data_IF_922355687033
#
_entry.id   IF_922355687033
#
_cell.length_a   1.000
_cell.length_b   1.000
_cell.length_c   1.000
_cell.angle_alpha   90.00
_cell.angle_beta   90.00
_cell.angle_gamma   90.00
#
_symmetry.space_group_name_H-M   'P 1'
#
loop_
_entity.id
_entity.type
_entity.pdbx_description
1 polymer ?
#
# COMPACT_ATOMS: atom_id res chain seq x y z
N UNK A 1 28.09 -45.27 -21.86
CA UNK A 1 26.90 -45.33 -21.10
C UNK A 1 26.70 -43.80 -19.99
N UNK A 2 27.17 -42.78 -20.20
CA UNK A 2 26.97 -41.98 -19.33
C UNK A 2 26.10 -40.27 -20.16
N UNK A 3 25.85 -40.41 -21.29
CA UNK A 3 25.40 -39.76 -22.19
C UNK A 3 24.22 -38.71 -22.03
N UNK A 4 23.25 -39.81 -21.15
CA UNK A 4 22.08 -39.16 -20.78
C UNK A 4 22.00 -38.49 -19.69
N UNK A 5 22.97 -39.05 -18.89
CA UNK A 5 23.32 -38.07 -17.85
C UNK A 5 24.23 -36.63 -17.85
N UNK A 6 25.08 -36.32 -18.72
CA UNK A 6 25.48 -35.81 -19.17
C UNK A 6 24.75 -34.43 -20.00
N UNK A 7 23.62 -35.09 -20.40
CA UNK A 7 23.27 -33.76 -21.50
C UNK A 7 21.50 -33.20 -20.01
N UNK A 8 21.44 -34.05 -19.03
CA UNK A 8 20.72 -33.55 -17.89
C UNK A 8 21.26 -32.70 -16.85
N UNK A 9 22.68 -33.11 -16.81
CA UNK A 9 23.49 -32.19 -16.39
C UNK A 9 23.66 -30.67 -16.54
N UNK A 10 23.62 -30.77 -18.11
CA UNK A 10 23.78 -29.37 -18.83
C UNK A 10 22.38 -28.66 -19.02
N UNK A 11 21.45 -29.44 -18.53
CA UNK A 11 19.86 -28.89 -18.94
C UNK A 11 19.33 -28.68 -17.62
N UNK A 12 20.16 -28.79 -16.37
CA UNK A 12 19.45 -28.92 -15.01
C UNK A 12 19.78 -27.10 -14.54
N UNK A 13 21.02 -26.79 -14.94
CA UNK A 13 21.09 -25.21 -14.43
C UNK A 13 20.63 -24.22 -15.10
N UNK A 14 19.98 -24.45 -16.14
CA UNK A 14 18.98 -23.53 -16.70
C UNK A 14 17.59 -23.66 -16.06
N UNK A 15 17.25 -25.32 -16.09
CA UNK A 15 16.14 -25.72 -15.18
C UNK A 15 15.77 -24.90 -14.12
N UNK A 16 16.64 -24.92 -13.20
CA UNK A 16 16.85 -24.34 -11.90
C UNK A 16 16.84 -22.58 -11.91
N UNK A 17 16.94 -21.97 -13.02
CA UNK A 17 17.23 -20.64 -13.00
C UNK A 17 15.66 -20.18 -13.64
N UNK A 18 15.32 -21.52 -14.55
CA UNK A 18 13.78 -20.78 -14.74
C UNK A 18 12.83 -21.10 -13.53
N UNK A 19 12.77 -22.18 -12.57
CA UNK A 19 11.95 -22.75 -11.51
C UNK A 19 12.46 -21.70 -10.36
N UNK A 20 13.24 -20.81 -10.24
CA UNK A 20 13.62 -19.73 -9.21
C UNK A 20 12.68 -18.79 -9.68
N UNK A 21 12.51 -18.41 -10.83
CA UNK A 21 12.24 -17.22 -11.36
C UNK A 21 10.70 -17.32 -11.88
N UNK A 22 10.01 -18.64 -11.76
CA UNK A 22 8.88 -18.71 -11.49
C UNK A 22 8.31 -18.85 -9.88
N UNK A 23 8.94 -19.35 -8.85
CA UNK A 23 9.05 -19.64 -7.57
C UNK A 23 8.79 -18.08 -6.68
N UNK A 24 9.99 -17.02 -7.42
CA UNK A 24 10.10 -15.75 -6.98
C UNK A 24 8.78 -14.90 -7.19
N UNK A 25 8.74 -15.37 -8.97
CA UNK A 25 7.20 -14.51 -8.99
C UNK A 25 6.04 -14.37 -8.84
N UNK A 26 5.67 -16.43 -7.73
CA UNK A 26 4.22 -16.32 -7.37
C UNK A 26 4.43 -16.16 -6.04
N UNK A 27 5.81 -15.61 -5.45
CA UNK A 27 6.10 -15.01 -4.01
C UNK A 27 5.90 -13.56 -4.36
N UNK A 28 5.87 -12.47 -5.12
CA UNK A 28 5.94 -11.64 -4.97
C UNK A 28 4.48 -11.12 -5.55
N UNK A 29 3.71 -12.22 -6.45
CA UNK A 29 2.27 -11.86 -6.64
C UNK A 29 1.33 -12.32 -5.41
N UNK A 30 1.80 -13.07 -4.54
CA UNK A 30 0.59 -13.42 -3.81
C UNK A 30 0.91 -12.32 -2.67
N UNK A 31 2.04 -11.40 -2.24
CA UNK A 31 2.22 -10.08 -1.51
C UNK A 31 1.38 -9.44 -2.43
N UNK A 32 1.72 -8.60 -3.83
CA UNK A 32 0.76 -7.58 -4.66
C UNK A 32 -1.03 -8.45 -4.27
N UNK A 33 -1.41 -9.39 -4.17
CA UNK A 33 -2.52 -9.22 -4.58
C UNK A 33 -2.53 -9.16 -3.03
N UNK A 34 -2.46 -9.81 -1.87
CA UNK A 34 -2.56 -9.24 -0.63
C UNK A 34 -2.90 -7.68 -0.24
N UNK A 35 -2.03 -6.93 -0.74
CA UNK A 35 -1.43 -5.45 -0.43
C UNK A 35 -2.75 -4.37 -1.16
N UNK A 36 -2.90 -5.19 -2.79
CA UNK A 36 -4.49 -4.78 -3.28
C UNK A 36 -5.53 -5.19 -2.81
N UNK A 37 -6.08 -6.11 -1.99
CA UNK A 37 -6.83 -6.42 -0.97
C UNK A 37 -7.09 -5.52 -0.33
N UNK A 38 -6.24 -5.36 0.80
CA UNK A 38 -5.96 -4.58 1.63
C UNK A 38 -6.77 -3.16 1.00
N UNK A 39 -6.07 -2.38 0.27
CA UNK A 39 -6.30 -1.16 0.14
C UNK A 39 -7.60 -1.28 -0.74
N UNK A 40 -8.35 -2.19 -1.38
CA UNK A 40 -9.07 -2.14 -1.82
C UNK A 40 -10.48 -2.24 -0.50
N UNK A 41 -10.49 -2.77 0.60
CA UNK A 41 -11.13 -3.47 1.63
C UNK A 41 -10.85 -1.75 2.38
N UNK A 42 -9.98 -1.31 2.50
CA UNK A 42 -9.59 0.28 3.21
C UNK A 42 -10.59 1.15 2.57
N UNK A 43 -10.35 1.84 1.24
CA UNK A 43 -11.31 1.84 0.12
C UNK A 43 -12.74 1.82 0.35
N UNK A 44 -13.30 0.36 0.62
CA UNK A 44 -15.00 0.46 0.71
C UNK A 44 -15.17 0.68 2.31
N UNK A 45 -14.44 0.81 2.83
CA UNK A 45 -14.76 0.96 4.40
C UNK A 45 -14.86 2.40 4.12
N UNK A 46 -13.76 3.16 4.04
CA UNK A 46 -14.11 4.85 4.32
C UNK A 46 -15.06 5.26 2.94
N UNK A 47 -15.67 4.56 2.01
CA UNK A 47 -16.52 4.99 0.92
C UNK A 47 -18.10 5.57 1.93
N UNK A 48 -18.41 5.16 3.30
CA UNK A 48 -19.54 5.42 4.03
C UNK A 48 -18.88 6.74 5.19
N UNK A 49 -17.82 7.32 5.18
CA UNK A 49 -16.63 7.61 5.92
C UNK A 49 -17.26 9.21 5.68
N UNK A 50 -16.94 10.44 6.49
CA UNK A 50 -17.16 12.02 6.18
C UNK A 50 -15.73 12.35 6.30
N UNK A 51 -15.15 12.45 4.76
CA UNK A 51 -13.68 13.34 4.69
C UNK A 51 -13.21 14.06 5.09
N UNK A 52 -14.27 15.23 5.50
CA UNK A 52 -14.01 16.13 6.82
C UNK A 52 -13.79 15.95 7.92
N UNK A 53 -13.63 15.17 8.55
CA UNK A 53 -13.70 14.53 9.89
C UNK A 53 -11.87 14.62 10.11
N UNK A 54 -11.54 15.19 11.05
CA UNK A 54 -10.13 15.12 11.57
C UNK A 54 -10.36 15.33 12.79
N UNK A 55 -9.26 15.01 13.41
CA UNK A 55 -9.09 15.10 15.01
C UNK A 55 -7.16 14.67 15.38
N UNK A 56 -6.94 14.92 16.42
CA UNK A 56 -5.53 14.64 16.80
C UNK A 56 -5.18 13.44 17.31
N UNK A 57 -6.37 12.36 17.28
CA UNK A 57 -5.89 11.14 17.90
C UNK A 57 -5.10 10.39 16.54
N UNK A 58 -3.89 9.86 17.43
CA UNK A 58 -3.39 8.89 16.57
C UNK A 58 -3.50 7.67 17.33
N UNK A 59 -4.42 6.93 17.25
CA UNK A 59 -4.80 5.78 17.90
C UNK A 59 -5.74 4.99 16.87
N UNK A 60 -5.50 4.00 15.96
CA UNK A 60 -6.83 3.35 15.26
C UNK A 60 -7.95 2.81 16.42
N UNK A 61 -8.05 2.73 17.58
CA UNK A 61 -9.00 2.15 18.19
C UNK A 61 -9.85 3.15 18.68
N UNK A 62 -9.60 4.66 18.79
CA UNK A 62 -10.35 6.36 19.09
C UNK A 62 -10.07 6.95 18.25
N UNK A 63 -9.80 6.72 17.22
CA UNK A 63 -9.12 8.16 16.07
C UNK A 63 -10.70 8.42 15.11
N UNK A 64 -11.15 9.41 15.00
CA UNK A 64 -12.19 9.59 14.35
C UNK A 64 -11.83 10.01 12.95
N UNK A 65 -10.64 10.13 12.82
CA UNK A 65 -10.15 11.14 11.59
C UNK A 65 -10.13 10.11 10.22
N UNK A 66 -10.79 10.69 9.11
CA UNK A 66 -10.95 9.75 8.05
C UNK A 66 -10.45 9.16 7.32
N UNK A 67 -8.52 9.82 7.07
CA UNK A 67 -7.70 8.97 6.39
C UNK A 67 -7.07 8.11 7.44
N UNK A 68 -6.98 8.74 8.69
CA UNK A 68 -6.27 7.78 9.85
C UNK A 68 -7.29 6.21 9.61
N UNK A 69 -8.36 6.50 9.78
CA UNK A 69 -9.23 5.24 9.90
C UNK A 69 -9.09 4.39 8.49
N UNK A 70 -9.07 5.05 7.74
CA UNK A 70 -8.36 4.05 6.05
C UNK A 70 -7.66 3.53 6.32
N UNK A 71 -6.62 4.53 6.68
CA UNK A 71 -4.99 3.88 7.09
C UNK A 71 -4.93 2.75 7.90
N UNK A 72 -5.71 2.89 8.89
CA UNK A 72 -5.92 1.31 10.48
C UNK A 72 -5.99 0.12 9.18
N UNK A 73 -7.30 0.45 8.54
CA UNK A 73 -7.45 -0.41 7.98
C UNK A 73 -7.05 -1.34 6.93
N UNK A 74 -6.15 -0.50 6.31
CA UNK A 74 -5.10 -1.26 5.33
C UNK A 74 -4.21 -2.13 6.19
N UNK A 75 -3.76 -1.41 7.55
CA UNK A 75 -2.83 -2.64 8.36
C UNK A 75 -3.90 -3.77 8.93
N UNK A 76 -4.87 -3.01 9.37
CA UNK A 76 -5.44 -4.26 9.64
C UNK A 76 -5.72 -5.46 9.19
N UNK A 77 -5.99 -5.87 7.81
CA UNK A 77 -6.13 -6.70 6.49
C UNK A 77 -4.62 -7.01 6.37
N UNK A 78 -3.76 -6.45 5.92
CA UNK A 78 -2.30 -7.06 6.11
C UNK A 78 -1.83 -8.07 7.38
N UNK A 79 -2.00 -7.50 8.54
CA UNK A 79 -1.78 -8.36 9.44
C UNK A 79 -2.57 -9.95 9.39
N UNK A 80 -3.74 -9.53 9.12
CA UNK A 80 -4.47 -10.95 8.50
C UNK A 80 -3.77 -11.58 7.75
N UNK A 81 -3.90 -11.49 6.19
CA UNK A 81 -3.37 -12.24 5.26
C UNK A 81 -1.91 -12.14 5.28
N UNK A 82 -1.00 -11.81 5.78
CA UNK A 82 0.31 -12.15 5.61
C UNK A 82 1.00 -12.33 6.90
N UNK A 83 0.45 -13.72 7.49
CA UNK A 83 1.33 -13.65 8.75
C UNK A 83 2.74 -14.06 8.48
N UNK A 84 3.58 -13.31 8.96
CA UNK A 84 5.14 -13.18 9.00
C UNK A 84 5.72 -14.80 8.87
N UNK A 85 6.28 -15.01 7.58
CA UNK A 85 7.26 -16.38 8.04
C UNK A 85 8.46 -15.92 7.61
N UNK A 86 8.55 -14.61 7.76
CA UNK A 86 10.15 -14.00 7.86
C UNK A 86 10.31 -12.72 9.03
N UNK A 87 11.14 -13.14 9.59
CA UNK A 87 11.65 -12.46 10.85
C UNK A 87 11.80 -11.38 10.65
N UNK A 88 11.48 -9.97 10.05
CA UNK A 88 11.67 -8.66 9.55
C UNK A 88 10.72 -7.55 10.26
N UNK A 89 11.32 -6.78 11.24
CA UNK A 89 10.81 -5.36 10.96
C UNK A 89 9.28 -4.57 11.15
N UNK A 90 9.06 -4.63 12.19
CA UNK A 90 7.61 -3.61 11.73
C UNK A 90 7.85 -2.42 13.21
N UNK A 91 7.76 -1.32 12.28
CA UNK A 91 7.98 -0.01 12.64
C UNK A 91 6.96 0.51 14.03
N UNK A 92 6.77 0.81 15.30
CA UNK A 92 8.27 1.64 16.28
C UNK A 92 9.43 1.21 16.40
N UNK A 93 9.75 -0.05 16.45
CA UNK A 93 10.82 -0.99 16.93
C UNK A 93 11.65 -1.55 16.13
N UNK A 94 12.75 -1.70 16.47
CA UNK A 94 13.93 -2.46 15.25
C UNK A 94 13.95 -3.90 15.30
N UNK A 95 12.27 -4.17 16.10
CA UNK A 95 12.38 -5.32 16.65
C UNK A 95 11.14 -5.80 15.74
N UNK A 96 11.06 -7.53 15.91
CA UNK A 96 9.63 -7.92 15.08
C UNK A 96 8.62 -7.31 15.79
N UNK A 97 7.52 -7.05 15.56
CA UNK A 97 6.35 -6.99 16.20
C UNK A 97 5.72 -8.11 16.54
N UNK A 98 6.02 -8.66 17.67
CA UNK A 98 5.25 -9.76 18.32
C UNK A 98 4.24 -9.37 19.02
N UNK A 99 3.08 -10.09 18.44
CA UNK A 99 1.85 -9.98 19.60
C UNK A 99 1.32 -11.17 20.43
N UNK A 100 1.82 -11.75 19.79
CA UNK A 100 2.28 -13.31 20.77
C UNK A 100 2.84 -13.09 22.27
N UNK A 101 4.29 -12.40 22.48
CA UNK A 101 5.18 -12.11 23.20
C UNK A 101 4.59 -10.89 23.87
N UNK A 102 4.58 -10.12 23.59
CA UNK A 102 4.15 -8.40 23.62
C UNK A 102 3.03 -8.37 23.54
N UNK A 103 1.56 -8.24 23.92
CA UNK A 103 0.75 -8.08 23.92
C UNK A 103 0.08 -7.02 24.10
N UNK A 104 0.95 -6.02 24.93
CA UNK A 104 0.76 -4.71 25.03
C UNK A 104 1.64 -3.60 24.54
N UNK A 105 2.35 -3.90 23.29
CA UNK A 105 3.14 -2.96 22.06
C UNK A 105 1.77 -2.34 21.64
N UNK A 106 2.05 -0.88 21.29
CA UNK A 106 1.16 -0.12 20.99
C UNK A 106 0.69 -0.61 19.41
N UNK A 107 1.76 -1.03 18.77
CA UNK A 107 1.41 -1.91 17.36
C UNK A 107 0.20 -3.40 17.68
N UNK A 108 0.31 -3.56 18.31
CA UNK A 108 -0.63 -5.01 18.82
C UNK A 108 -1.66 -4.62 19.62
N UNK A 109 -1.91 -3.53 20.28
CA UNK A 109 -2.85 -3.03 21.38
C UNK A 109 -3.87 -2.33 20.52
N UNK A 110 -3.31 -1.06 19.55
CA UNK A 110 -3.92 -0.24 18.83
C UNK A 110 -3.96 -0.29 17.56
N UNK A 111 -3.02 -1.65 16.96
CA UNK A 111 -3.40 -1.99 15.31
C UNK A 111 -2.73 -0.86 14.71
N UNK A 112 -1.82 -0.24 14.98
CA UNK A 112 -0.97 0.59 14.63
C UNK A 112 0.41 0.79 14.00
N UNK A 113 0.86 -0.42 13.94
CA UNK A 113 2.46 -0.62 13.34
C UNK A 113 1.83 -1.08 11.71
N UNK A 114 2.15 -0.18 10.80
CA UNK A 114 2.01 -0.18 9.67
C UNK A 114 3.02 -1.71 9.07
N UNK A 115 2.42 -2.41 8.73
CA UNK A 115 3.07 -3.66 7.88
C UNK A 115 4.06 -3.25 6.69
N UNK A 116 4.10 -2.25 6.34
CA UNK A 116 4.96 -1.36 5.61
C UNK A 116 6.15 -0.58 6.69
N UNK A 117 7.30 -0.77 5.90
CA UNK A 117 8.19 0.27 6.90
C UNK A 117 8.14 1.48 6.18
N UNK A 118 8.10 2.94 6.47
CA UNK A 118 8.65 4.31 5.98
C UNK A 118 9.38 4.61 6.34
N UNK A 119 10.53 4.11 7.07
CA UNK A 119 12.12 3.92 6.96
C UNK A 119 12.72 3.32 6.32
N UNK A 120 12.44 2.70 5.54
CA UNK A 120 12.74 1.49 5.24
C UNK A 120 13.78 1.84 4.09
N UNK A 121 15.40 1.38 4.35
CA UNK A 121 16.73 1.79 3.20
C UNK A 121 16.60 0.11 2.84
N UNK A 122 17.32 0.75 1.45
CA UNK A 122 17.77 -0.39 0.42
C UNK A 122 19.20 -0.63 0.90
N UNK A 123 19.58 -1.89 -0.33
CA UNK A 123 20.91 -2.05 -0.29
C UNK A 123 21.40 -1.30 -0.17
N UNK A 124 21.95 0.04 -0.86
CA UNK A 124 22.77 1.01 -0.98
C UNK A 124 22.73 1.63 0.09
N UNK A 125 22.10 2.01 1.17
CA UNK A 125 21.94 2.63 2.48
C UNK A 125 20.83 3.79 2.04
N UNK A 126 19.97 4.31 1.33
CA UNK A 126 19.33 4.69 1.07
C UNK A 126 17.64 4.65 1.12
N UNK A 127 17.62 5.65 1.87
CA UNK A 127 15.79 5.78 2.62
C UNK A 127 14.84 5.82 1.56
N UNK A 128 14.21 4.62 1.40
CA UNK A 128 13.29 4.28 -0.06
C UNK A 128 11.79 4.21 0.75
N UNK A 129 11.70 3.92 1.97
CA UNK A 129 10.57 4.29 2.68
C UNK A 129 9.06 3.96 1.87
N UNK A 130 8.03 2.80 2.43
CA UNK A 130 6.71 2.96 2.38
C UNK A 130 5.93 3.82 2.69
N UNK A 131 4.42 3.55 2.18
CA UNK A 131 3.88 4.87 2.48
C UNK A 131 2.14 4.45 2.15
N UNK A 132 1.37 4.71 2.53
CA UNK A 132 -0.29 4.79 2.12
C UNK A 132 -0.87 6.42 2.00
N UNK A 133 -0.89 6.45 0.77
CA UNK A 133 -1.29 7.94 -0.08
C UNK A 133 -3.17 7.69 0.16
N UNK A 134 -3.85 8.47 0.75
CA UNK A 134 -5.44 8.60 0.66
C UNK A 134 -5.75 9.58 -0.09
N UNK A 135 -6.27 9.85 -1.00
CA UNK A 135 -7.13 10.93 -1.64
C UNK A 135 -8.72 10.76 -1.65
N UNK A 136 -9.03 12.28 -1.89
CA UNK A 136 -10.26 11.81 -2.30
C UNK A 136 -10.59 12.94 -3.37
N UNK A 137 -11.41 12.98 -4.25
CA UNK A 137 -12.17 13.44 -5.23
C UNK A 137 -13.51 13.70 -5.41
N UNK A 138 -13.98 15.26 -5.70
CA UNK A 138 -15.42 15.42 -5.85
C UNK A 138 -15.59 15.77 -7.56
N UNK A 139 -16.90 14.62 -7.93
CA UNK A 139 -16.73 15.10 -9.39
C UNK A 139 -18.11 15.83 -9.74
N UNK A 140 -18.17 16.54 -10.68
CA UNK A 140 -19.02 16.96 -10.79
C UNK A 140 -19.25 17.05 -12.80
N UNK A 141 -20.68 16.72 -13.24
CA UNK A 141 -20.77 16.29 -15.00
C UNK A 141 -19.59 15.71 -15.74
N UNK A 142 -18.42 14.98 -14.80
CA UNK A 142 -17.39 14.01 -15.69
C UNK A 142 -16.42 14.60 -15.30
N UNK A 143 -15.97 15.83 -14.40
CA UNK A 143 -14.87 16.33 -13.77
C UNK A 143 -14.61 16.51 -12.73
N UNK A 144 -13.07 16.24 -12.38
CA UNK A 144 -12.90 17.08 -10.91
C UNK A 144 -12.80 18.17 -10.62
N UNK A 145 -13.81 18.68 -10.00
CA UNK A 145 -13.95 19.81 -9.01
C UNK A 145 -13.53 20.33 -7.94
N UNK A 146 -13.14 19.24 -6.88
CA UNK A 146 -12.40 19.20 -6.00
C UNK A 146 -11.42 18.15 -5.35
N UNK A 147 -10.30 18.43 -4.47
CA UNK A 147 -9.42 17.37 -4.49
C UNK A 147 -9.27 17.62 -2.69
N UNK A 148 -9.21 16.46 -1.93
CA UNK A 148 -8.73 16.66 -0.43
C UNK A 148 -7.68 15.47 -0.47
N UNK A 149 -6.63 15.74 0.87
CA UNK A 149 -6.53 16.97 1.41
C UNK A 149 -6.39 18.55 0.47
N UNK A 150 -5.40 17.69 -0.19
CA UNK A 150 -4.68 18.61 -1.77
C UNK A 150 -4.14 17.96 -2.59
N UNK A 151 -3.58 18.59 -3.68
CA UNK A 151 -2.81 17.41 -4.56
C UNK A 151 -2.14 16.52 -4.51
N UNK A 152 -1.17 16.06 -3.45
CA UNK A 152 -0.15 15.55 -2.91
C UNK A 152 -1.04 14.30 -2.11
N UNK A 153 -2.12 14.20 -1.95
CA UNK A 153 -2.80 13.68 -0.84
C UNK A 153 -2.71 13.56 0.64
N UNK A 154 -3.83 12.59 1.28
CA UNK A 154 -3.05 12.46 2.86
C UNK A 154 -2.03 11.75 2.64
N UNK A 155 -0.67 11.55 3.19
CA UNK A 155 0.60 10.66 3.04
C UNK A 155 0.47 9.99 5.19
N UNK A 156 0.29 8.78 5.55
CA UNK A 156 0.87 8.31 6.74
C UNK A 156 1.79 8.77 7.08
N UNK A 157 3.17 8.46 6.03
CA UNK A 157 4.66 8.71 6.51
C UNK A 157 4.94 10.33 6.86
N UNK A 158 3.79 11.55 6.43
CA UNK A 158 4.04 12.61 6.77
C UNK A 158 2.91 12.85 7.85
N UNK A 159 1.64 12.46 8.18
CA UNK A 159 0.88 13.03 8.97
C UNK A 159 1.71 12.33 10.56
N UNK A 160 2.83 11.13 10.57
CA UNK A 160 3.46 11.10 11.57
C UNK A 160 5.26 11.48 11.85
N UNK A 161 5.65 12.26 10.80
CA UNK A 161 6.37 12.76 10.62
C UNK A 161 7.75 11.78 10.42
N UNK A 162 7.97 11.00 9.67
CA UNK A 162 8.69 9.67 9.30
C UNK A 162 8.94 9.33 8.07
N UNK A 163 10.36 8.72 8.02
CA UNK A 163 10.30 8.04 6.63
C UNK A 163 10.25 8.55 5.53
N UNK A 164 9.85 8.48 4.33
CA UNK A 164 9.92 8.93 2.63
C UNK A 164 8.57 9.50 2.30
N UNK A 165 7.84 10.60 2.82
CA UNK A 165 6.75 10.92 2.25
C UNK A 165 6.31 10.03 0.53
N UNK A 166 4.93 10.01 -0.13
CA UNK A 166 5.06 9.42 -0.92
C UNK A 166 3.80 10.46 -1.09
N UNK A 167 3.70 11.09 -2.19
CA UNK A 167 2.21 11.66 -2.77
C UNK A 167 2.16 10.68 -3.77
N UNK A 168 0.56 10.89 -3.99
CA UNK A 168 -0.44 10.74 -5.40
C UNK A 168 0.28 10.14 -6.28
N UNK A 169 0.54 9.26 -6.98
CA UNK A 169 0.13 9.05 -8.23
C UNK A 169 -0.85 9.64 -9.54
N UNK A 170 -2.02 9.62 -9.05
CA UNK A 170 -2.43 10.05 -9.71
C UNK A 170 -2.95 11.99 -10.18
N UNK A 171 -2.98 12.16 -10.91
CA UNK A 171 -3.61 13.70 -11.15
C UNK A 171 -4.52 14.10 -11.59
N UNK A 172 -5.48 15.20 -11.78
CA UNK A 172 -7.18 15.68 -12.13
C UNK A 172 -7.18 14.88 -13.12
N UNK A 173 -6.69 15.20 -14.67
CA UNK A 173 -6.48 14.75 -15.90
C UNK A 173 -6.01 13.49 -15.75
N UNK A 174 -5.45 12.41 -15.13
CA UNK A 174 -5.16 11.49 -14.96
C UNK A 174 -6.75 10.93 -14.90
N UNK A 175 -7.51 10.99 -13.68
CA UNK A 175 -9.08 10.83 -12.57
C UNK A 175 -10.03 10.63 -13.84
N UNK A 176 -9.23 12.33 -14.52
CA UNK A 176 -10.64 12.61 -15.70
C UNK A 176 -10.72 11.35 -16.72
N UNK A 177 -9.21 11.24 -17.09
CA UNK A 177 -8.90 10.54 -18.27
C UNK A 177 -9.60 8.98 -18.11
N UNK A 178 -9.66 8.52 -17.12
CA UNK A 178 -9.65 7.04 -16.46
C UNK A 178 -11.25 6.76 -15.60
N UNK A 179 -11.20 7.79 -15.05
CA UNK A 179 -13.04 7.02 -14.35
C UNK A 179 -14.11 7.86 -14.78
N UNK A 180 -13.98 8.99 -15.75
CA UNK A 180 -15.21 9.87 -15.57
C UNK A 180 -15.34 9.38 -17.50
N UNK A 181 -16.49 9.32 -17.57
CA UNK A 181 -17.17 9.72 -19.05
C UNK A 181 -18.20 11.21 -19.04
N UNK A 182 -17.81 11.60 -19.68
CA UNK A 182 -18.84 13.16 -19.49
C UNK A 182 -20.11 12.91 -19.02
N UNK A 183 -20.71 11.74 -19.57
CA UNK A 183 -22.00 11.25 -18.68
C UNK A 183 -21.88 10.64 -17.04
N UNK A 184 -21.24 10.60 -16.33
CA UNK A 184 -21.11 10.29 -15.08
C UNK A 184 -21.85 11.45 -14.27
N UNK A 185 -22.37 10.69 -13.25
CA UNK A 185 -23.68 11.65 -12.07
C UNK A 185 -22.45 11.98 -11.83
N UNK A 186 -22.53 13.45 -10.96
CA UNK A 186 -21.82 14.02 -9.83
C UNK A 186 -22.07 13.45 -8.42
N UNK A 187 -20.80 12.86 -7.93
CA UNK A 187 -20.55 11.82 -6.82
C UNK A 187 -19.22 12.24 -6.62
N UNK A 188 -18.46 12.12 -4.99
CA UNK A 188 -17.10 11.70 -4.38
C UNK A 188 -16.50 10.09 -5.12
N UNK A 189 -15.17 10.49 -4.94
CA UNK A 189 -14.55 8.79 -4.99
C UNK A 189 -13.32 8.77 -3.97
N UNK A 190 -12.92 8.15 -3.36
CA UNK A 190 -11.87 7.88 -2.61
C UNK A 190 -10.65 6.96 -3.32
N UNK A 191 -9.57 7.38 -3.22
CA UNK A 191 -8.57 6.43 -3.82
C UNK A 191 -7.75 6.11 -2.66
N UNK A 192 -7.56 4.62 -2.80
CA UNK A 192 -6.35 4.54 -1.76
C UNK A 192 -5.27 4.00 -2.13
N UNK A 193 -3.69 4.81 -2.11
CA UNK A 193 -2.53 4.51 -2.79
C UNK A 193 -2.03 3.69 -1.36
N UNK A 194 -0.72 2.48 -2.25
CA UNK A 194 -0.18 2.28 -0.97
C UNK A 194 1.29 1.63 -2.01
N UNK A 195 2.30 2.18 -1.27
CA UNK A 195 3.35 2.69 -1.65
C UNK A 195 4.46 1.13 -1.32
N UNK A 196 5.16 0.43 -1.53
CA UNK A 196 5.68 -0.51 -0.65
C UNK A 196 6.73 -1.02 -1.44
N UNK A 197 7.76 -1.62 -0.53
CA UNK A 197 8.64 -2.19 -1.31
C UNK A 197 8.59 -3.74 -1.15
N UNK A 198 9.29 -4.51 -2.27
CA UNK A 198 9.24 -5.99 -2.30
C UNK A 198 10.41 -6.46 -1.99
N UNK A 199 10.95 -7.33 -0.74
CA UNK A 199 11.92 -8.12 -0.59
C UNK A 199 12.18 -9.06 -1.66
N UNK A 200 13.50 -9.63 -2.56
CA UNK A 200 13.13 -10.84 -3.19
C UNK A 200 13.51 -11.41 -2.14
N UNK A 201 12.54 -12.88 -2.13
CA UNK A 201 12.89 -13.40 -1.13
C UNK A 201 13.84 -14.94 -1.31
N UNK A 202 14.34 -15.01 -2.18
CA UNK A 202 15.79 -15.63 -2.46
C UNK A 202 16.58 -15.39 -2.60
N UNK A 203 16.46 -13.78 -3.05
CA UNK A 203 18.01 -13.34 -2.95
C UNK A 203 19.26 -13.56 -4.19
N UNK A 204 18.83 -13.58 -5.17
CA UNK A 204 19.48 -14.69 -6.22
C UNK A 204 20.40 -13.79 -6.85
N UNK A 205 21.49 -13.81 -7.04
CA UNK A 205 22.67 -13.08 -7.45
C UNK A 205 22.40 -12.55 -9.33
N UNK A 206 21.42 -13.59 -9.84
CA UNK A 206 21.44 -13.82 -11.52
C UNK A 206 20.09 -12.80 -11.74
N UNK A 207 19.17 -12.66 -10.89
CA UNK A 207 18.40 -11.99 -10.69
C UNK A 207 18.54 -10.55 -10.36
N UNK A 208 19.11 -10.18 -9.74
CA UNK A 208 19.85 -8.70 -8.79
C UNK A 208 20.28 -8.39 -10.31
N UNK A 209 21.29 -9.06 -10.67
CA UNK A 209 21.93 -8.44 -11.95
C UNK A 209 21.08 -7.77 -13.03
N UNK A 210 19.75 -7.70 -12.86
CA UNK A 210 19.06 -7.18 -13.96
C UNK A 210 17.52 -6.13 -12.87
N UNK A 211 17.13 -6.77 -11.88
CA UNK A 211 16.26 -6.26 -11.10
C UNK A 211 16.69 -6.20 -9.35
N UNK A 212 16.41 -4.69 -8.66
CA UNK A 212 17.21 -3.89 -8.06
C UNK A 212 16.16 -4.75 -6.77
N UNK A 213 17.16 -4.96 -5.85
CA UNK A 213 16.60 -5.46 -4.49
C UNK A 213 16.77 -4.07 -3.44
N UNK A 214 15.81 -4.15 -2.45
CA UNK A 214 14.38 -4.44 -2.93
C UNK A 214 13.40 -3.55 -4.19
N UNK A 215 12.53 -4.04 -4.64
CA UNK A 215 11.70 -3.57 -6.07
C UNK A 215 10.35 -2.64 -5.33
N UNK A 216 10.92 -1.58 -5.60
CA UNK A 216 9.67 -0.21 -5.12
C UNK A 216 7.97 -0.97 -6.15
N UNK A 217 7.11 -0.84 -5.24
CA UNK A 217 5.91 -0.99 -5.94
C UNK A 217 4.33 -0.43 -5.08
N UNK A 218 3.51 -0.25 -6.32
CA UNK A 218 2.45 0.42 -6.13
C UNK A 218 1.40 -0.13 -6.36
N UNK A 219 0.32 -0.17 -5.75
CA UNK A 219 -0.90 -0.13 -5.71
C UNK A 219 -2.01 0.04 -4.96
N UNK A 220 -3.09 0.79 -6.03
CA UNK A 220 -4.36 1.28 -5.59
C UNK A 220 -5.52 0.82 -5.53
N UNK A 221 -6.79 1.65 -5.19
CA UNK A 221 -8.07 1.41 -5.11
C UNK A 221 -9.02 2.49 -5.06
N UNK A 222 -9.73 2.75 -6.13
CA UNK A 222 -10.88 3.00 -6.39
C UNK A 222 -12.36 2.68 -5.92
N UNK A 223 -12.79 3.88 -5.05
CA UNK A 223 -14.74 3.69 -4.49
C UNK A 223 -15.22 4.89 -4.46
N UNK A 224 -16.38 4.76 -4.90
CA UNK A 224 -17.09 5.71 -4.49
C UNK A 224 -17.05 6.28 -3.29
N UNK A 225 -17.24 7.66 -2.76
CA UNK A 225 -17.59 8.34 -1.85
C UNK A 225 -18.66 9.33 -1.47
N UNK A 226 -19.73 9.39 -0.77
CA UNK A 226 -21.12 9.87 -0.79
C UNK A 226 -20.51 11.03 -0.52
N UNK A 227 -19.47 11.50 0.94
CA UNK A 227 -19.62 12.16 1.48
C UNK A 227 -19.17 13.65 0.62
N UNK A 228 -18.05 13.07 -0.25
CA UNK A 228 -17.89 14.04 -1.47
C UNK A 228 -18.11 14.59 -2.62
N UNK A 229 -19.42 13.99 -2.71
CA UNK A 229 -20.36 14.62 -3.29
C UNK A 229 -20.53 16.27 -3.64
N UNK A 230 -20.59 16.75 -4.59
CA UNK A 230 -20.40 17.97 -4.61
C UNK A 230 -21.67 18.75 -4.14
N UNK A 231 -21.98 19.63 -2.95
CA UNK A 231 -23.49 19.43 -2.89
C UNK A 231 -23.64 20.68 -3.56
N UNK A 232 -25.04 21.30 -3.89
CA UNK A 232 -25.36 22.54 -4.70
C UNK A 232 -25.27 23.56 -3.91
N UNK A 233 -25.46 23.26 -2.15
CA UNK A 233 -25.50 24.81 -1.94
C UNK A 233 -24.92 25.01 -0.97
N UNK A 234 -24.23 26.40 -1.00
CA UNK A 234 -22.80 27.12 -0.40
C UNK A 234 -23.31 26.96 1.41
N UNK A 235 -22.53 26.70 1.91
CA UNK A 235 -22.50 26.49 3.13
C UNK A 235 -22.61 28.16 3.83
N UNK A 236 -24.03 27.75 4.17
CA UNK A 236 -23.80 29.71 5.45
C UNK A 236 -22.66 30.02 6.23
#
# INVERSE_FOLDING_TARGET
KGQSLLELALFFPILLILLSGVVEFGLFLNQYLSIQDAARNAARFASDGLYDRVDNIKDCNATRDFYRQAACVVNQELVQEQPWITMERGFPYNTPVDCETNPSDSCCTNRMCLHLDPERVDNDGVLVGDDIVISVFGVTDGQVTARFPDTDGWSFAEDWGIGVVKSSSFTNSDVNNLLLDPGSPSTGYILVEVYYHYDQALNLPWVEAFIPDPIATHTYAFMPLSSAEPTPTPLP
#
